data_IF_941130485504
#
_entry.id   IF_941130485504
#
_cell.length_a   1.000
_cell.length_b   1.000
_cell.length_c   1.000
_cell.angle_alpha   90.00
_cell.angle_beta   90.00
_cell.angle_gamma   90.00
#
_symmetry.space_group_name_H-M   'P 1'
#
loop_
_entity.id
_entity.type
_entity.pdbx_description
1 polymer ?
#
# COMPACT_ATOMS: atom_id res chain seq x y z
N UNK A 1 68.07 157.74 34.61
CA UNK A 1 68.79 157.82 33.70
C UNK A 1 69.18 156.35 33.33
N UNK A 2 69.23 155.64 32.33
CA UNK A 2 69.17 156.17 30.79
C UNK A 2 68.89 154.79 30.21
N UNK A 3 68.42 155.05 29.10
CA UNK A 3 68.38 154.33 27.43
C UNK A 3 68.33 152.95 28.07
N UNK A 4 67.72 152.14 26.77
CA UNK A 4 67.80 152.04 25.42
C UNK A 4 68.98 151.07 25.60
N UNK A 5 68.29 149.91 24.91
CA UNK A 5 68.60 149.41 23.32
C UNK A 5 67.80 148.71 23.04
N UNK A 6 67.39 148.55 21.67
CA UNK A 6 67.07 147.83 20.73
C UNK A 6 67.83 146.98 20.01
N UNK A 7 68.12 145.61 19.57
CA UNK A 7 67.89 145.54 18.26
C UNK A 7 67.48 144.20 17.70
N UNK A 8 66.09 143.89 17.34
CA UNK A 8 66.48 144.20 15.63
C UNK A 8 66.80 142.66 15.15
N UNK A 9 66.00 141.06 15.25
CA UNK A 9 65.39 141.47 13.75
C UNK A 9 66.01 140.79 12.75
N UNK A 10 65.12 139.59 11.88
CA UNK A 10 65.25 138.69 10.88
C UNK A 10 65.89 137.26 10.80
N UNK A 11 65.05 136.41 10.70
CA UNK A 11 64.39 136.00 9.68
C UNK A 11 63.34 134.97 9.86
N UNK A 12 62.56 135.50 8.85
CA UNK A 12 61.04 134.77 8.07
C UNK A 12 60.63 133.94 8.83
N UNK A 13 59.42 133.60 9.54
CA UNK A 13 58.29 132.96 9.20
C UNK A 13 58.48 131.84 7.28
N UNK A 14 57.11 130.97 7.20
CA UNK A 14 56.09 130.73 8.53
C UNK A 14 55.41 129.26 8.18
N UNK A 15 54.66 128.74 9.42
CA UNK A 15 53.65 128.04 9.12
C UNK A 15 53.76 126.20 8.91
N UNK A 16 53.82 125.34 9.94
CA UNK A 16 52.36 124.99 10.33
C UNK A 16 51.43 124.14 9.78
N UNK A 17 50.33 123.64 10.77
CA UNK A 17 50.57 122.93 11.70
C UNK A 17 49.96 121.29 12.16
N UNK A 18 50.21 120.57 13.83
CA UNK A 18 49.16 119.69 14.20
C UNK A 18 49.24 118.35 13.45
N UNK A 19 49.72 117.14 14.42
CA UNK A 19 48.93 117.20 15.83
C UNK A 19 49.50 116.18 16.46
N UNK A 20 49.73 115.34 17.80
CA UNK A 20 49.13 116.39 19.20
C UNK A 20 50.20 115.48 20.34
N UNK A 21 50.50 116.14 20.94
CA UNK A 21 51.44 115.21 22.23
C UNK A 21 49.84 114.83 23.47
N UNK A 22 50.02 113.52 23.69
CA UNK A 22 48.67 113.40 24.71
C UNK A 22 48.67 111.67 24.69
N UNK A 23 50.33 111.01 25.17
CA UNK A 23 50.22 109.55 25.17
C UNK A 23 50.12 108.73 26.33
N UNK A 24 50.39 109.66 27.46
CA UNK A 24 50.92 108.61 28.75
C UNK A 24 49.92 108.04 29.89
N UNK A 25 49.25 109.26 30.01
CA UNK A 25 47.80 109.08 31.09
C UNK A 25 46.87 108.20 29.68
N UNK A 26 46.41 108.37 28.64
CA UNK A 26 45.37 107.64 28.04
C UNK A 26 45.84 105.99 27.77
N UNK A 27 47.26 105.74 27.45
CA UNK A 27 47.80 104.36 27.69
C UNK A 27 47.32 103.50 29.02
N UNK A 28 47.89 104.31 30.14
CA UNK A 28 47.15 103.59 31.48
C UNK A 28 45.59 102.92 31.75
N UNK A 29 44.94 103.96 31.08
CA UNK A 29 43.42 103.77 31.22
C UNK A 29 43.23 102.56 30.13
N UNK A 30 43.58 102.53 28.80
CA UNK A 30 43.80 101.59 28.08
C UNK A 30 43.82 100.28 28.26
N UNK A 31 45.04 99.89 28.81
CA UNK A 31 45.65 99.09 29.74
C UNK A 31 44.52 98.41 31.15
N UNK A 32 44.32 99.52 31.84
CA UNK A 32 43.08 98.62 33.18
C UNK A 32 41.99 98.24 31.80
N UNK A 33 41.28 99.42 31.29
CA UNK A 33 40.09 98.69 30.63
C UNK A 33 40.27 97.51 29.54
N UNK A 34 41.99 97.12 29.29
CA UNK A 34 41.88 95.86 28.14
C UNK A 34 42.38 94.73 29.72
N UNK A 35 42.58 94.88 30.65
CA UNK A 35 42.74 93.56 31.98
C UNK A 35 41.49 93.43 32.39
N UNK A 36 40.55 94.78 32.23
CA UNK A 36 39.22 94.57 33.11
C UNK A 36 38.50 93.81 31.91
N UNK A 37 38.60 94.03 30.86
CA UNK A 37 37.78 92.98 29.78
C UNK A 37 38.08 91.60 29.62
N UNK A 38 39.73 91.46 29.65
CA UNK A 38 40.17 90.08 29.49
C UNK A 38 39.59 89.29 30.89
N UNK A 39 39.67 89.97 32.44
CA UNK A 39 39.13 89.18 33.35
C UNK A 39 37.88 88.84 33.42
N UNK A 40 36.57 89.88 32.65
CA UNK A 40 35.25 89.36 32.82
C UNK A 40 35.19 88.51 31.57
N UNK A 41 36.25 88.50 30.05
CA UNK A 41 36.39 87.44 29.11
C UNK A 41 36.41 85.89 29.75
N UNK A 42 37.74 85.80 31.15
CA UNK A 42 37.87 84.77 31.51
C UNK A 42 36.59 84.02 32.59
N UNK A 43 36.30 85.31 33.28
CA UNK A 43 34.61 84.53 33.80
C UNK A 43 33.59 84.31 33.07
N UNK A 44 33.33 84.84 32.01
CA UNK A 44 32.38 84.73 30.82
C UNK A 44 32.78 83.18 30.68
N UNK A 45 34.06 82.58 30.46
CA UNK A 45 34.65 82.09 29.34
C UNK A 45 34.10 80.48 30.14
N UNK A 46 34.90 80.74 31.77
CA UNK A 46 34.69 79.73 32.97
C UNK A 46 33.16 79.40 33.09
N UNK A 47 32.33 80.45 33.31
CA UNK A 47 30.88 80.13 33.39
C UNK A 47 30.07 79.43 32.21
N UNK A 48 30.64 80.17 30.53
CA UNK A 48 30.29 79.32 29.60
C UNK A 48 30.54 77.62 29.67
N UNK A 49 31.81 76.95 30.43
CA UNK A 49 31.88 75.73 30.47
C UNK A 49 31.06 75.43 31.50
N UNK A 50 29.83 75.66 32.43
CA UNK A 50 29.19 75.11 33.02
C UNK A 50 27.49 74.66 32.31
N UNK A 51 27.97 75.66 30.89
CA UNK A 51 26.63 74.99 29.89
C UNK A 51 26.95 73.78 29.48
N UNK A 52 28.27 73.67 28.66
CA UNK A 52 28.66 72.84 27.89
C UNK A 52 28.38 71.58 28.89
N UNK A 53 27.40 70.45 28.41
CA UNK A 53 27.54 69.18 29.43
C UNK A 53 27.94 68.38 28.35
N UNK A 54 28.85 67.50 28.52
CA UNK A 54 30.05 66.73 27.48
C UNK A 54 28.82 65.28 27.09
N UNK A 55 29.21 64.97 26.05
CA UNK A 55 28.07 63.94 25.83
C UNK A 55 28.59 62.24 26.53
N UNK A 56 29.76 62.26 27.28
CA UNK A 56 30.37 61.07 28.15
C UNK A 56 29.73 61.64 29.40
N UNK A 57 29.43 62.77 29.70
CA UNK A 57 28.68 63.11 31.31
C UNK A 57 27.53 62.69 31.23
N UNK A 58 26.04 62.76 29.90
CA UNK A 58 25.29 62.39 30.14
C UNK A 58 25.29 61.16 30.24
N UNK A 59 26.05 60.15 28.65
CA UNK A 59 26.07 58.95 29.18
C UNK A 59 26.45 57.90 30.35
N UNK A 60 27.07 58.58 31.57
CA UNK A 60 27.50 58.36 32.68
C UNK A 60 26.38 58.74 33.49
N UNK A 61 25.67 59.62 33.52
CA UNK A 61 24.47 60.27 34.03
C UNK A 61 23.02 59.14 33.60
N UNK A 62 22.85 58.88 32.73
CA UNK A 62 22.34 58.10 32.11
C UNK A 62 22.36 56.79 32.65
N UNK A 63 21.64 56.42 33.66
CA UNK A 63 21.56 55.14 34.78
C UNK A 63 20.90 54.18 33.65
N UNK A 64 21.52 53.01 33.80
CA UNK A 64 20.68 51.92 33.75
C UNK A 64 19.29 51.96 33.44
N UNK A 65 18.83 51.93 31.97
CA UNK A 65 17.24 51.52 32.14
C UNK A 65 16.78 50.30 33.48
N UNK A 66 15.77 51.29 34.21
CA UNK A 66 14.77 49.95 34.70
C UNK A 66 14.60 49.05 34.00
N UNK A 67 15.40 48.01 34.54
CA UNK A 67 14.63 46.56 34.30
C UNK A 67 13.38 46.44 34.04
N UNK A 68 13.43 46.32 32.93
CA UNK A 68 11.69 45.34 32.94
C UNK A 68 11.23 43.94 33.46
N UNK A 69 10.16 43.55 34.21
CA UNK A 69 9.70 42.58 34.55
C UNK A 69 9.16 41.78 33.19
N UNK A 70 9.96 40.36 33.00
CA UNK A 70 8.97 39.97 31.65
C UNK A 70 8.03 39.12 32.76
N UNK A 71 6.42 39.12 32.27
CA UNK A 71 5.69 38.36 32.70
C UNK A 71 4.74 38.22 31.54
N UNK A 72 4.23 36.85 31.58
CA UNK A 72 3.03 36.37 30.85
C UNK A 72 1.51 36.27 31.52
N UNK A 73 0.90 35.97 30.98
CA UNK A 73 -0.47 35.77 31.19
C UNK A 73 -0.87 34.42 31.67
N UNK A 74 -1.13 34.22 33.11
CA UNK A 74 -1.64 32.76 33.15
C UNK A 74 -2.87 32.36 32.85
N UNK A 75 -2.71 31.24 31.60
CA UNK A 75 -3.86 31.05 31.40
C UNK A 75 -4.02 29.16 31.49
N UNK A 76 -5.19 28.21 31.65
CA UNK A 76 -5.41 27.43 31.72
C UNK A 76 -5.94 26.75 30.57
N UNK A 77 -5.36 26.24 30.18
CA UNK A 77 -4.79 24.90 28.84
C UNK A 77 -4.25 23.76 29.08
N UNK A 78 -5.25 22.41 28.26
CA UNK A 78 -4.90 21.77 28.27
C UNK A 78 -3.26 21.30 27.81
N UNK A 79 -2.43 20.86 28.59
CA UNK A 79 -1.08 20.27 27.67
C UNK A 79 -1.11 18.61 27.00
N UNK A 80 -0.96 19.18 25.40
CA UNK A 80 -0.66 18.17 24.54
C UNK A 80 0.90 17.94 24.52
N UNK A 81 0.79 16.69 24.81
CA UNK A 81 2.22 15.99 24.38
C UNK A 81 2.23 15.11 23.35
N UNK A 82 3.27 15.50 21.86
CA UNK A 82 2.94 15.16 20.89
C UNK A 82 3.77 14.14 21.21
N UNK A 83 4.00 12.50 20.78
CA UNK A 83 4.98 11.51 21.08
C UNK A 83 4.89 11.28 19.74
N UNK A 84 6.09 11.16 18.86
CA UNK A 84 6.07 10.62 17.81
C UNK A 84 6.83 9.07 17.77
N UNK A 85 6.07 8.21 17.93
CA UNK A 85 6.53 6.82 17.64
C UNK A 85 7.14 5.89 16.31
N UNK A 86 7.90 5.24 16.57
CA UNK A 86 8.17 4.18 15.09
C UNK A 86 7.59 2.79 15.66
N UNK A 87 6.73 2.57 14.54
CA UNK A 87 6.49 1.20 14.28
C UNK A 87 6.63 0.21 13.04
N UNK A 88 6.57 -1.16 13.15
CA UNK A 88 7.07 -2.19 12.21
C UNK A 88 5.07 -2.65 11.76
N UNK A 89 4.93 -2.66 10.87
CA UNK A 89 3.43 -3.36 10.05
C UNK A 89 3.60 -4.99 9.92
N UNK A 90 3.30 -5.98 10.66
CA UNK A 90 3.25 -7.17 10.48
C UNK A 90 1.96 -7.90 9.92
N UNK A 91 2.08 -8.74 9.38
CA UNK A 91 0.68 -9.50 8.75
C UNK A 91 0.58 -10.09 10.48
N UNK A 92 -0.93 -9.71 10.22
CA UNK A 92 -1.34 -10.40 11.47
C UNK A 92 -1.94 -11.99 11.67
N UNK A 93 -1.87 -12.62 10.48
CA UNK A 93 -2.10 -13.83 10.47
C UNK A 93 -1.58 -14.61 9.11
N UNK A 94 -0.84 -15.81 8.78
CA UNK A 94 -0.61 -16.03 7.74
C UNK A 94 -1.68 -18.16 7.84
N UNK A 95 -1.58 -18.16 6.88
CA UNK A 95 -2.50 -19.16 6.46
C UNK A 95 -1.71 -20.01 5.50
N UNK A 96 -1.79 -21.45 6.07
CA UNK A 96 -1.52 -22.59 4.80
C UNK A 96 -2.22 -23.08 4.29
N UNK A 97 -2.91 -23.04 2.60
CA UNK A 97 -4.01 -23.37 2.07
C UNK A 97 -3.11 -24.61 1.10
N UNK A 98 -4.06 -25.47 1.48
CA UNK A 98 -3.34 -27.21 0.41
C UNK A 98 -4.89 -27.26 -0.43
N UNK A 99 -4.95 -27.89 -1.31
CA UNK A 99 -5.54 -28.43 -2.53
C UNK A 99 -6.82 -29.64 -2.06
N UNK A 100 -7.36 -30.31 -1.21
CA UNK A 100 -7.75 -31.05 -0.50
C UNK A 100 -8.47 -32.10 -1.21
N UNK A 101 -9.41 -31.37 -2.36
CA UNK A 101 -10.55 -31.84 -3.18
C UNK A 101 -9.52 -32.29 -4.67
N UNK A 102 -8.67 -32.38 -4.73
CA UNK A 102 -8.03 -32.66 -6.05
C UNK A 102 -7.48 -34.10 -5.73
N UNK A 103 -8.19 -34.49 -4.58
CA UNK A 103 -7.25 -36.08 -4.44
C UNK A 103 -8.30 -37.16 -4.43
N UNK A 104 -9.72 -36.53 -4.47
CA UNK A 104 -10.99 -37.80 -4.38
C UNK A 104 -11.27 -38.03 -5.50
N UNK A 105 -9.84 -38.94 -6.08
CA UNK A 105 -10.12 -40.11 -7.20
C UNK A 105 -9.76 -41.05 -7.35
N UNK A 106 -10.38 -42.52 -7.21
CA UNK A 106 -9.36 -43.68 -7.20
C UNK A 106 -7.60 -43.63 -8.00
N UNK A 107 -7.07 -43.82 -8.46
CA UNK A 107 -6.03 -43.44 -9.03
C UNK A 107 -5.08 -42.66 -9.24
N UNK A 108 -5.73 -41.22 -7.98
CA UNK A 108 -4.73 -39.86 -7.46
C UNK A 108 -3.29 -40.26 -7.87
N UNK A 109 -2.68 -40.01 -8.79
CA UNK A 109 -1.15 -39.98 -8.37
C UNK A 109 -1.15 -38.10 -8.20
N UNK A 110 0.34 -37.79 -8.05
CA UNK A 110 1.11 -37.06 -7.24
C UNK A 110 -0.27 -35.74 -7.88
N UNK A 111 -0.79 -34.68 -6.68
CA UNK A 111 -1.40 -33.69 -7.71
C UNK A 111 -0.20 -32.95 -8.26
N UNK A 112 -0.14 -32.67 -9.41
CA UNK A 112 0.83 -31.84 -9.69
C UNK A 112 0.48 -30.01 -10.94
N UNK A 113 1.27 -29.60 -10.05
CA UNK A 113 1.02 -27.84 -10.25
C UNK A 113 1.54 -28.19 -11.37
N UNK A 114 0.80 -27.90 -12.83
CA UNK A 114 0.90 -27.49 -14.47
C UNK A 114 0.95 -25.81 -14.62
N UNK A 115 0.51 -25.10 -13.70
CA UNK A 115 0.20 -23.34 -13.98
C UNK A 115 0.41 -22.99 -12.04
N UNK A 116 1.04 -21.81 -12.11
CA UNK A 116 1.41 -20.98 -11.03
C UNK A 116 1.22 -19.21 -11.85
N UNK A 117 0.23 -18.86 -11.91
CA UNK A 117 -0.02 -17.11 -12.67
C UNK A 117 1.01 -16.59 -11.41
N UNK A 118 0.64 -16.49 -9.93
CA UNK A 118 1.00 -15.48 -9.07
C UNK A 118 2.85 -16.00 -8.38
N UNK A 119 2.96 -15.08 -8.11
CA UNK A 119 4.38 -14.64 -7.66
C UNK A 119 4.41 -14.62 -5.93
N UNK A 120 5.34 -14.58 -5.68
CA UNK A 120 5.77 -14.48 -4.00
C UNK A 120 4.96 -12.70 -3.72
N UNK A 121 4.67 -12.29 -2.93
CA UNK A 121 4.06 -11.05 -2.83
C UNK A 121 3.21 -10.11 -3.61
N UNK A 122 1.90 -10.92 -4.21
CA UNK A 122 1.10 -10.75 -5.19
C UNK A 122 -0.27 -10.46 -4.41
N UNK A 123 -0.62 -9.09 -4.69
CA UNK A 123 -2.10 -9.48 -4.01
C UNK A 123 -3.04 -9.88 -4.07
N UNK A 124 -4.18 -11.12 -3.63
CA UNK A 124 -4.69 -11.69 -3.98
C UNK A 124 -6.09 -11.44 -3.59
N UNK A 125 -7.04 -11.25 -4.80
CA UNK A 125 -8.38 -10.92 -4.36
C UNK A 125 -8.99 -12.09 -5.04
N UNK A 126 -10.19 -11.58 -4.53
CA UNK A 126 -11.55 -12.80 -4.47
C UNK A 126 -11.71 -13.21 -5.99
N UNK A 127 -11.92 -14.27 -6.61
CA UNK A 127 -11.85 -14.54 -8.34
C UNK A 127 -10.89 -15.19 -8.67
N UNK A 128 -9.11 -14.77 -8.42
CA UNK A 128 -8.00 -15.31 -8.54
C UNK A 128 -7.63 -16.29 -8.94
N UNK A 129 -7.43 -16.75 -10.19
CA UNK A 129 -6.79 -17.66 -10.21
C UNK A 129 -5.32 -17.98 -9.39
N UNK A 130 -5.01 -18.75 -8.77
CA UNK A 130 -4.01 -18.95 -7.80
C UNK A 130 -2.85 -19.85 -8.87
N UNK A 131 -4.22 -20.69 -8.71
CA UNK A 131 -2.47 -22.30 -9.56
C UNK A 131 -3.73 -23.14 -10.47
N UNK A 132 -2.82 -23.65 -10.90
CA UNK A 132 -3.91 -24.86 -11.62
C UNK A 132 -3.04 -26.46 -11.35
N UNK A 133 -3.85 -27.47 -10.86
CA UNK A 133 -3.63 -28.97 -10.48
C UNK A 133 -4.23 -29.49 -11.37
N UNK A 134 -2.90 -30.21 -11.67
CA UNK A 134 -3.55 -30.87 -12.79
C UNK A 134 -4.41 -30.96 -14.06
N UNK A 135 -4.28 -29.71 -14.35
CA UNK A 135 -5.51 -28.67 -15.36
C UNK A 135 -6.86 -28.51 -14.87
N UNK A 136 -6.85 -28.16 -13.26
CA UNK A 136 -7.51 -27.73 -12.73
C UNK A 136 -7.90 -26.72 -12.28
N UNK A 137 -7.88 -25.51 -12.44
CA UNK A 137 -8.08 -24.05 -11.60
C UNK A 137 -8.69 -24.14 -10.59
N UNK A 138 -7.56 -23.54 -9.65
CA UNK A 138 -7.67 -23.19 -8.33
C UNK A 138 -7.66 -21.77 -8.14
N UNK A 139 -8.88 -21.24 -7.75
CA UNK A 139 -9.06 -19.92 -7.78
C UNK A 139 -9.64 -19.18 -5.93
N UNK A 140 -9.36 -17.98 -6.06
CA UNK A 140 -9.88 -18.13 -4.51
C UNK A 140 -11.55 -17.54 -4.66
N UNK A 141 -12.10 -17.50 -3.43
CA UNK A 141 -13.41 -16.71 -2.98
C UNK A 141 -13.41 -16.51 -1.72
N UNK A 142 -14.13 -15.33 -1.58
CA UNK A 142 -14.36 -14.49 -0.47
C UNK A 142 -15.64 -15.33 0.30
N UNK A 143 -15.06 -15.56 1.85
CA UNK A 143 -15.64 -15.92 2.78
C UNK A 143 -14.18 -16.45 4.18
N UNK A 144 -15.83 -16.83 5.11
CA UNK A 144 -15.14 -16.89 6.40
C UNK A 144 -14.47 -18.17 6.77
N UNK A 145 -15.17 -19.05 6.07
CA UNK A 145 -14.60 -20.87 6.67
C UNK A 145 -14.09 -20.81 5.06
N UNK A 146 -12.86 -22.12 5.27
CA UNK A 146 -12.37 -23.11 4.33
C UNK A 146 -13.29 -24.22 3.73
N UNK A 147 -13.58 -24.12 2.48
CA UNK A 147 -14.32 -25.17 1.42
C UNK A 147 -13.59 -26.11 1.91
N UNK A 148 -14.13 -27.59 2.84
CA UNK A 148 -13.65 -28.62 3.47
C UNK A 148 -14.19 -29.94 2.64
N UNK A 149 -15.15 -29.35 1.83
CA UNK A 149 -15.48 -30.94 1.18
C UNK A 149 -16.07 -30.57 -0.41
N UNK A 150 -15.91 -31.44 -1.04
CA UNK A 150 -16.31 -31.06 -2.67
C UNK A 150 -18.25 -31.00 -2.54
N UNK A 151 -18.67 -29.83 -3.55
CA UNK A 151 -19.92 -29.23 -3.35
C UNK A 151 -20.34 -29.83 -4.76
N UNK A 152 -21.76 -30.30 -4.67
CA UNK A 152 -22.33 -31.03 -5.44
C UNK A 152 -23.52 -30.22 -5.52
N UNK A 153 -24.38 -30.72 -7.20
CA UNK A 153 -25.82 -29.95 -6.69
C UNK A 153 -26.96 -30.95 -6.37
N UNK A 154 -27.38 -30.33 -5.24
CA UNK A 154 -27.97 -31.07 -3.87
C UNK A 154 -27.45 -30.68 -3.05
N UNK A 155 -26.27 -30.38 -2.64
CA UNK A 155 -25.54 -29.82 -1.76
C UNK A 155 -26.09 -28.65 -0.78
N UNK A 156 -26.51 -29.10 0.64
CA UNK A 156 -26.67 -28.19 1.27
C UNK A 156 -26.29 -27.27 2.86
N UNK A 157 -26.18 -26.22 3.23
CA UNK A 157 -25.09 -25.57 4.34
C UNK A 157 -24.75 -24.24 4.19
N UNK A 158 -23.52 -24.03 5.03
CA UNK A 158 -23.34 -22.83 5.18
C UNK A 158 -22.27 -22.44 4.05
N UNK A 159 -21.52 -23.31 3.58
CA UNK A 159 -20.18 -23.46 2.88
C UNK A 159 -21.16 -23.51 1.79
N UNK A 160 -22.19 -23.81 0.75
CA UNK A 160 -22.81 -23.92 -0.49
C UNK A 160 -23.40 -22.06 -0.17
N UNK A 161 -23.88 -21.79 0.73
CA UNK A 161 -24.60 -20.38 1.04
C UNK A 161 -23.23 -19.12 0.63
N UNK A 162 -21.72 -19.24 1.54
CA UNK A 162 -20.68 -18.84 1.23
C UNK A 162 -20.55 -18.78 -0.20
N UNK A 163 -20.08 -19.73 -0.95
CA UNK A 163 -20.18 -19.78 -2.10
C UNK A 163 -21.22 -18.90 -3.57
N UNK A 164 -22.44 -19.52 -2.59
CA UNK A 164 -23.45 -18.70 -3.46
C UNK A 164 -23.15 -17.19 -3.16
N UNK A 165 -22.71 -16.52 -2.08
CA UNK A 165 -22.43 -15.09 -1.64
C UNK A 165 -21.35 -14.67 -2.31
N UNK A 166 -20.11 -15.67 -2.60
CA UNK A 166 -18.64 -15.51 -3.37
C UNK A 166 -19.31 -15.00 -5.06
N UNK A 167 -20.22 -15.64 -5.23
CA UNK A 167 -20.45 -15.91 -6.63
C UNK A 167 -20.95 -14.83 -7.00
N UNK A 168 -22.08 -14.24 -6.17
CA UNK A 168 -22.59 -12.69 -6.49
C UNK A 168 -21.49 -11.36 -6.39
N UNK A 169 -20.33 -11.48 -5.90
CA UNK A 169 -19.55 -10.92 -5.37
C UNK A 169 -18.77 -10.04 -6.76
N UNK A 170 -18.47 -11.96 -7.26
CA UNK A 170 -17.93 -11.76 -8.68
C UNK A 170 -18.39 -11.51 -9.77
N UNK A 171 -20.05 -11.40 -9.89
CA UNK A 171 -21.12 -10.66 -10.87
C UNK A 171 -21.73 -11.69 -11.46
N UNK A 172 -21.79 -13.47 -10.68
CA UNK A 172 -22.53 -14.31 -11.32
C UNK A 172 -23.46 -14.80 -10.01
N UNK A 173 -24.85 -14.48 -10.01
CA UNK A 173 -25.81 -14.89 -9.41
C UNK A 173 -26.40 -15.78 -9.29
N UNK A 174 -27.05 -16.38 -8.23
CA UNK A 174 -27.30 -17.77 -8.17
C UNK A 174 -28.56 -18.08 -8.85
N UNK A 175 -29.43 -17.11 -9.44
CA UNK A 175 -30.35 -16.80 -9.49
C UNK A 175 -31.46 -17.45 -8.74
N UNK A 176 -32.61 -17.74 -8.92
CA UNK A 176 -33.82 -18.01 -8.18
C UNK A 176 -33.11 -19.27 -6.77
N UNK A 177 -31.97 -19.68 -6.64
CA UNK A 177 -31.88 -20.74 -5.65
C UNK A 177 -31.83 -20.12 -4.12
N UNK A 178 -32.16 -21.18 -3.45
CA UNK A 178 -32.11 -20.48 -1.50
C UNK A 178 -31.23 -20.52 -1.24
N UNK A 179 -30.83 -19.47 -0.34
CA UNK A 179 -29.57 -19.79 0.71
C UNK A 179 -28.80 -21.14 1.08
N UNK A 180 -28.12 -21.32 0.72
CA UNK A 180 -27.35 -22.34 1.12
C UNK A 180 -27.61 -23.66 0.41
N UNK A 181 -28.66 -23.81 -0.57
CA UNK A 181 -29.10 -25.14 -1.62
C UNK A 181 -28.40 -24.90 -2.81
N UNK A 182 -27.53 -25.76 -3.13
CA UNK A 182 -26.92 -26.00 -4.67
C UNK A 182 -28.03 -26.64 -5.69
N UNK A 183 -29.02 -25.82 -5.91
CA UNK A 183 -29.67 -25.87 -7.03
C UNK A 183 -29.36 -25.50 -8.34
N UNK A 184 -30.28 -24.75 -9.23
CA UNK A 184 -29.56 -25.30 -11.32
C UNK A 184 -29.21 -23.97 -11.25
N UNK A 185 -29.57 -22.76 -10.30
CA UNK A 185 -29.09 -21.52 -10.49
C UNK A 185 -27.80 -21.09 -10.15
N UNK A 186 -26.97 -21.49 -8.50
CA UNK A 186 -25.69 -22.18 -7.96
C UNK A 186 -24.79 -22.56 -9.16
N UNK A 187 -25.27 -23.49 -10.09
CA UNK A 187 -24.72 -24.55 -11.13
C UNK A 187 -24.48 -23.50 -11.94
N UNK A 188 -25.53 -22.88 -12.72
CA UNK A 188 -25.55 -22.15 -13.77
C UNK A 188 -24.45 -20.96 -14.07
N UNK A 189 -24.44 -20.12 -12.10
CA UNK A 189 -23.42 -19.36 -11.43
C UNK A 189 -22.37 -19.69 -11.48
N UNK A 190 -21.95 -20.88 -11.33
CA UNK A 190 -20.55 -21.40 -11.10
C UNK A 190 -19.92 -21.75 -12.48
N UNK A 191 -21.00 -22.20 -13.73
CA UNK A 191 -20.25 -22.72 -15.28
C UNK A 191 -20.03 -21.36 -15.36
N UNK A 192 -20.80 -20.35 -14.93
CA UNK A 192 -20.87 -18.88 -16.03
C UNK A 192 -19.18 -18.32 -15.07
N UNK A 193 -18.98 -18.52 -14.04
CA UNK A 193 -17.24 -18.37 -13.67
C UNK A 193 -16.44 -18.77 -14.47
N UNK A 194 -16.55 -20.37 -14.31
CA UNK A 194 -15.53 -21.17 -14.87
C UNK A 194 -15.28 -20.89 -16.61
N UNK A 195 -16.11 -19.86 -16.99
CA UNK A 195 -16.16 -19.86 -18.51
C UNK A 195 -15.60 -18.28 -18.62
N UNK A 196 -15.79 -17.54 -17.42
CA UNK A 196 -15.19 -16.19 -17.55
C UNK A 196 -13.91 -16.34 -17.55
N UNK A 197 -13.20 -17.23 -16.51
CA UNK A 197 -11.54 -17.43 -16.36
C UNK A 197 -11.09 -18.52 -17.51
N UNK A 198 -11.85 -18.88 -18.39
CA UNK A 198 -11.41 -19.62 -19.65
C UNK A 198 -11.47 -20.81 -19.48
N UNK A 199 -11.48 -21.82 -18.24
CA UNK A 199 -12.43 -23.13 -17.88
C UNK A 199 -13.50 -23.98 -18.18
N UNK A 200 -13.45 -24.75 -18.37
CA UNK A 200 -14.79 -25.99 -18.16
C UNK A 200 -14.96 -26.48 -17.05
N UNK A 201 -15.94 -26.15 -16.52
CA UNK A 201 -16.43 -27.13 -15.34
C UNK A 201 -16.16 -28.28 -15.65
N UNK A 202 -15.98 -29.40 -14.76
CA UNK A 202 -16.84 -30.73 -14.56
C UNK A 202 -17.72 -31.01 -14.52
N UNK A 203 -18.36 -31.91 -14.52
CA UNK A 203 -19.90 -33.00 -15.08
C UNK A 203 -20.10 -32.92 -13.42
N UNK A 204 -21.16 -32.51 -12.68
CA UNK A 204 -21.02 -33.06 -11.21
C UNK A 204 -22.05 -34.16 -11.10
N UNK A 205 -21.42 -35.22 -11.87
CA UNK A 205 -22.01 -36.42 -11.47
C UNK A 205 -21.17 -37.75 -10.36
N UNK A 206 -22.37 -38.53 -9.48
CA UNK A 206 -21.55 -39.21 -8.49
C UNK A 206 -19.82 -39.98 -9.45
N UNK A 207 -19.64 -40.56 -10.38
CA UNK A 207 -19.03 -40.95 -11.08
C UNK A 207 -17.63 -40.58 -12.01
N UNK A 208 -18.08 -38.88 -12.02
CA UNK A 208 -17.19 -38.13 -13.14
C UNK A 208 -17.92 -38.51 -14.54
N UNK A 209 -19.16 -39.33 -14.68
CA UNK A 209 -20.05 -39.13 -15.95
C UNK A 209 -19.26 -40.59 -16.25
N UNK A 210 -18.79 -41.88 -15.92
CA UNK A 210 -18.58 -42.93 -16.11
C UNK A 210 -19.59 -43.75 -16.28
N UNK A 211 -20.82 -43.46 -15.84
CA UNK A 211 -22.38 -43.96 -15.57
C UNK A 211 -22.69 -44.07 -17.18
N UNK A 212 -22.64 -42.32 -17.13
CA UNK A 212 -23.43 -42.02 -18.41
C UNK A 212 -22.76 -41.93 -19.47
N UNK A 213 -21.39 -42.57 -19.55
CA UNK A 213 -20.34 -42.87 -21.10
C UNK A 213 -21.09 -43.84 -20.77
N UNK A 214 -20.75 -45.09 -20.59
CA UNK A 214 -21.28 -46.26 -20.29
C UNK A 214 -22.91 -46.68 -20.65
N UNK A 215 -23.62 -45.91 -20.11
CA UNK A 215 -25.29 -45.91 -20.22
C UNK A 215 -24.99 -45.27 -22.61
N UNK A 216 -24.59 -44.72 -22.85
CA UNK A 216 -24.40 -44.53 -24.02
C UNK A 216 -23.54 -44.96 -25.13
N UNK A 217 -23.10 -45.95 -24.67
CA UNK A 217 -22.01 -46.45 -25.29
C UNK A 217 -23.08 -47.95 -25.48
N UNK A 218 -24.03 -48.16 -24.61
CA UNK A 218 -24.53 -49.36 -24.98
C UNK A 218 -26.10 -49.00 -25.62
N UNK A 219 -26.50 -47.58 -25.38
CA UNK A 219 -27.46 -47.20 -26.32
C UNK A 219 -26.72 -47.16 -27.55
N UNK A 220 -25.66 -47.18 -28.12
CA UNK A 220 -25.19 -46.84 -29.55
C UNK A 220 -25.26 -48.42 -29.38
N UNK A 221 -24.69 -49.50 -29.05
CA UNK A 221 -24.45 -50.56 -29.54
C UNK A 221 -26.14 -51.49 -30.02
N UNK A 222 -26.77 -51.09 -29.06
CA UNK A 222 -28.31 -51.27 -29.21
C UNK A 222 -28.67 -50.98 -30.31
N UNK A 223 -28.72 -49.59 -30.46
CA UNK A 223 -29.13 -48.99 -31.93
C UNK A 223 -28.62 -49.83 -33.32
N UNK A 224 -26.69 -49.90 -33.11
CA UNK A 224 -25.94 -50.43 -34.20
C UNK A 224 -26.73 -51.89 -34.34
N UNK A 225 -27.59 -52.79 -33.71
CA UNK A 225 -28.03 -54.07 -33.30
C UNK A 225 -29.14 -54.46 -34.19
N UNK A 226 -30.03 -53.34 -33.61
CA UNK A 226 -31.08 -52.78 -34.13
C UNK A 226 -31.46 -52.41 -36.19
N UNK A 227 -30.26 -51.61 -36.41
CA UNK A 227 -30.18 -51.03 -37.66
C UNK A 227 -29.42 -52.70 -37.99
N UNK A 228 -28.83 -53.38 -38.24
CA UNK A 228 -28.15 -54.55 -38.39
C UNK A 228 -29.38 -55.21 -38.45
N UNK A 229 -30.10 -55.71 -37.40
CA UNK A 229 -31.09 -56.20 -37.89
C UNK A 229 -32.71 -56.16 -39.02
N UNK A 230 -32.75 -54.78 -38.83
CA UNK A 230 -33.67 -53.90 -39.79
C UNK A 230 -33.12 -54.30 -41.41
N UNK A 231 -31.93 -53.72 -41.40
CA UNK A 231 -31.14 -54.26 -42.88
C UNK A 231 -31.83 -54.95 -43.76
N UNK A 232 -32.37 -54.94 -44.89
CA UNK A 232 -33.55 -56.03 -45.54
C UNK A 232 -32.41 -57.00 -45.77
N UNK A 233 -32.03 -58.07 -45.61
CA UNK A 233 -31.89 -59.64 -46.31
C UNK A 233 -31.52 -59.92 -47.80
N UNK A 234 -30.86 -58.77 -48.51
CA UNK A 234 -30.83 -59.14 -49.77
C UNK A 234 -29.45 -59.51 -50.50
N UNK A 235 -29.77 -60.85 -50.64
CA UNK A 235 -28.73 -61.70 -51.29
C UNK A 235 -27.52 -62.03 -50.58
N UNK A 236 -27.55 -63.13 -50.63
CA UNK A 236 -26.58 -64.25 -50.42
C UNK A 236 -26.95 -65.46 -50.99
N UNK A 237 -26.69 -65.61 -52.02
CA UNK A 237 -26.96 -66.69 -53.14
C UNK A 237 -25.76 -67.84 -52.58
N UNK A 238 -27.10 -69.44 -53.01
CA UNK A 238 -26.60 -70.38 -52.42
C UNK A 238 -25.07 -70.79 -53.48
N UNK A 239 -23.94 -71.68 -53.14
CA UNK A 239 -23.67 -72.30 -53.79
C UNK A 239 -23.96 -73.89 -53.25
N UNK A 240 -24.49 -74.82 -54.37
CA UNK A 240 -24.81 -76.41 -54.47
C UNK A 240 -23.78 -76.99 -54.85
N UNK A 241 -23.49 -78.60 -54.24
CA UNK A 241 -22.93 -79.54 -55.32
C UNK A 241 -21.48 -79.32 -55.18
N UNK A 242 -20.60 -80.38 -54.06
CA UNK A 242 -20.67 -81.82 -54.17
C UNK A 242 -19.94 -82.53 -55.29
N UNK A 243 -18.59 -82.59 -55.12
CA UNK A 243 -17.88 -83.86 -54.49
C UNK A 243 -16.86 -84.91 -55.37
N UNK A 244 -15.94 -85.88 -55.13
CA UNK A 244 -15.54 -86.62 -54.11
C UNK A 244 -14.37 -87.04 -53.52
N UNK A 245 -13.87 -87.33 -52.18
CA UNK A 245 -12.64 -88.76 -52.10
C UNK A 245 -11.95 -88.13 -50.58
N UNK A 246 -11.93 -88.02 -49.52
CA UNK A 246 -11.50 -89.41 -48.83
C UNK A 246 -9.61 -89.70 -48.89
N UNK A 247 -9.72 -89.64 -47.12
CA UNK A 247 -9.91 -90.11 -46.16
C UNK A 247 -8.77 -89.70 -44.87
N UNK A 248 -9.72 -89.68 -43.87
CA UNK A 248 -8.89 -90.47 -42.53
C UNK A 248 -8.57 -89.39 -41.47
N UNK A 249 -9.58 -88.84 -40.58
CA UNK A 249 -10.18 -89.92 -39.12
C UNK A 249 -9.87 -88.94 -37.69
N UNK A 250 -10.63 -89.54 -36.93
CA UNK A 250 -10.44 -89.80 -35.74
C UNK A 250 -11.16 -88.23 -34.84
N UNK A 251 -12.18 -88.14 -34.45
CA UNK A 251 -13.05 -87.74 -33.25
C UNK A 251 -12.32 -88.87 -31.80
N UNK A 252 -12.95 -88.49 -30.25
CA UNK A 252 -13.76 -87.90 -30.19
C UNK A 252 -13.65 -86.73 -28.96
N UNK A 253 -15.27 -85.84 -28.38
CA UNK A 253 -15.24 -85.57 -27.46
C UNK A 253 -16.56 -86.35 -26.59
N UNK A 254 -17.00 -86.17 -25.82
CA UNK A 254 -17.49 -84.50 -24.76
C UNK A 254 -17.88 -84.71 -23.20
N UNK A 255 -17.78 -83.69 -22.32
CA UNK A 255 -18.60 -83.41 -21.07
C UNK A 255 -17.15 -83.59 -20.02
N UNK A 256 -18.07 -83.10 -19.23
CA UNK A 256 -19.45 -82.22 -18.59
C UNK A 256 -19.05 -81.74 -17.03
N UNK A 257 -19.33 -80.09 -17.03
CA UNK A 257 -20.04 -79.92 -15.45
C UNK A 257 -19.62 -80.57 -14.45
N UNK A 258 -18.80 -79.92 -13.39
CA UNK A 258 -19.55 -79.88 -11.95
C UNK A 258 -19.03 -78.49 -10.88
N UNK A 259 -19.89 -77.55 -10.24
CA UNK A 259 -19.47 -76.67 -9.35
C UNK A 259 -19.58 -76.96 -7.94
N UNK A 260 -18.99 -76.46 -6.90
CA UNK A 260 -17.96 -76.78 -5.89
C UNK A 260 -18.46 -77.02 -4.56
N UNK A 261 -17.52 -77.31 -3.88
CA UNK A 261 -17.29 -77.74 -2.10
C UNK A 261 -16.57 -77.39 -1.44
N UNK A 262 -17.22 -76.99 0.17
CA UNK A 262 -16.48 -76.08 1.18
C UNK A 262 -15.29 -76.97 1.90
N UNK A 263 -14.43 -76.64 2.88
CA UNK A 263 -13.62 -76.98 3.40
C UNK A 263 -13.58 -75.99 4.83
N UNK A 264 -14.14 -76.22 5.81
CA UNK A 264 -13.98 -75.66 7.44
C UNK A 264 -12.88 -76.71 7.97
N UNK A 265 -11.60 -75.98 8.71
CA UNK A 265 -10.71 -76.70 9.39
C UNK A 265 -9.79 -75.76 10.42
N UNK A 266 -10.43 -75.80 11.44
CA UNK A 266 -10.41 -74.85 12.35
C UNK A 266 -9.00 -75.94 13.15
N UNK A 267 -8.41 -74.91 14.30
CA UNK A 267 -6.90 -75.25 14.85
C UNK A 267 -6.26 -73.69 15.38
N UNK A 268 -6.58 -73.94 16.98
CA UNK A 268 -6.02 -72.79 17.74
C UNK A 268 -4.75 -72.88 18.03
N UNK A 269 -4.27 -71.83 18.39
CA UNK A 269 -3.59 -71.36 20.28
C UNK A 269 -2.96 -70.22 20.00
N UNK A 270 -3.02 -69.19 21.22
CA UNK A 270 -2.10 -69.19 22.21
C UNK A 270 -0.66 -68.03 21.84
N UNK A 271 -0.38 -66.62 22.49
CA UNK A 271 -0.05 -66.14 23.08
C UNK A 271 -0.87 -64.32 23.52
N UNK A 272 -0.20 -64.63 24.55
CA UNK A 272 -0.72 -63.81 26.09
C UNK A 272 0.69 -62.58 25.47
N UNK A 273 0.41 -61.08 25.65
CA UNK A 273 2.00 -60.27 26.32
C UNK A 273 1.11 -58.72 26.03
#
# INVERSE_FOLDING_TARGET
MSEAERVVERTEAPATPEEDRGGLARGRRVVLAVVGGAALMAVGGLLATTLVKSPAQVAAETGPPVQGVLTADVERRVLAQTVVMRGTVVADQSVAVSPQGVRSGEGAGAALVTKLPLKAGDPVTAGRLIAEVSGRPVFTLHGAQPMYRDLKPGSTGDDVAQLQQALRELGHGPGGDARGVFGAGTKAALTAHYRAIGYEPLPAVADGGAALKAAREAVRSATWAVEDASSPTGAAGPPEGTGPGGKGGATPGPGASASPAPGAGAGAATGAG
#
